data_IF_384957961435
#
_entry.id   IF_384957961435
#
_cell.length_a   1.000
_cell.length_b   1.000
_cell.length_c   1.000
_cell.angle_alpha   90.00
_cell.angle_beta   90.00
_cell.angle_gamma   90.00
#
_symmetry.space_group_name_H-M   'P 1'
#
loop_
_entity.id
_entity.type
_entity.pdbx_description
1 polymer ?
#
# COMPACT_ATOMS: atom_id res chain seq x y z
N UNK A 1 8.95 15.11 10.66
CA UNK A 1 7.96 14.52 11.86
C UNK A 1 7.19 13.04 11.21
N UNK A 2 7.94 12.21 12.32
CA UNK A 2 7.21 10.97 11.87
C UNK A 2 5.51 10.72 12.36
N UNK A 3 4.76 10.56 11.84
CA UNK A 3 3.44 10.21 12.17
C UNK A 3 3.41 8.61 12.60
N UNK A 4 3.00 8.43 13.94
CA UNK A 4 2.65 7.42 14.44
C UNK A 4 1.16 6.86 13.73
N UNK A 5 1.08 6.52 12.91
CA UNK A 5 -0.41 6.67 12.55
C UNK A 5 -0.68 5.02 12.54
N UNK A 6 0.00 3.98 12.39
CA UNK A 6 0.54 3.01 11.50
C UNK A 6 -0.60 1.78 12.64
N UNK A 7 -0.86 1.95 13.99
CA UNK A 7 -1.41 0.51 14.53
C UNK A 7 -3.13 0.78 14.13
N UNK A 8 -3.64 1.75 13.79
CA UNK A 8 -4.69 1.80 13.48
C UNK A 8 -6.06 1.65 12.16
N UNK A 9 -4.92 1.67 11.58
CA UNK A 9 -5.25 1.65 9.96
C UNK A 9 -5.59 -0.04 9.74
N UNK A 10 -5.12 -0.77 10.23
CA UNK A 10 -5.55 -2.42 9.82
C UNK A 10 -7.10 -2.11 10.35
N UNK A 11 -7.24 -1.84 11.60
CA UNK A 11 -8.97 -1.61 11.69
C UNK A 11 -9.92 -0.39 10.96
N UNK A 12 -9.37 0.41 10.37
CA UNK A 12 -9.92 1.21 9.59
C UNK A 12 -10.33 0.03 8.37
N UNK A 13 -9.29 -0.48 8.06
CA UNK A 13 -9.60 -1.22 6.72
C UNK A 13 -10.41 -2.80 7.27
N UNK A 14 -10.49 -3.13 7.91
CA UNK A 14 -11.88 -4.13 8.71
C UNK A 14 -12.80 -3.03 8.93
N UNK A 15 -13.26 -2.12 8.87
CA UNK A 15 -14.51 -1.50 9.20
C UNK A 15 -15.03 -1.12 8.15
N UNK A 16 -14.19 -0.80 6.85
CA UNK A 16 -14.30 -0.29 5.64
C UNK A 16 -14.98 -1.59 4.98
N UNK A 17 -14.21 -3.08 4.81
CA UNK A 17 -15.02 -4.01 4.02
C UNK A 17 -16.38 -4.33 5.13
N UNK A 18 -16.60 -4.27 5.90
CA UNK A 18 -17.64 -4.38 6.59
C UNK A 18 -18.68 -3.21 6.01
N UNK A 19 -18.32 -2.02 5.55
CA UNK A 19 -19.34 -0.92 5.38
C UNK A 19 -19.91 -1.34 3.87
N UNK A 20 -18.93 -1.49 3.20
CA UNK A 20 -18.88 -2.03 1.80
C UNK A 20 -19.84 -3.34 1.71
N UNK A 21 -19.33 -4.34 2.38
CA UNK A 21 -20.13 -5.69 2.42
C UNK A 21 -22.10 -4.73 2.85
N UNK A 22 -22.27 -3.95 3.75
CA UNK A 22 -23.28 -3.45 3.76
C UNK A 22 -24.33 -2.91 2.46
N UNK A 23 -23.59 -1.85 2.07
CA UNK A 23 -23.62 -0.54 0.97
C UNK A 23 -23.61 -1.73 -0.62
N UNK A 24 -23.39 -2.99 -0.45
CA UNK A 24 -23.00 -3.41 -1.98
C UNK A 24 -24.50 -3.87 -2.40
N UNK A 25 -24.82 -3.53 -4.00
CA UNK A 25 -26.14 -4.19 -4.92
C UNK A 25 -26.05 -4.87 -4.70
N UNK A 26 -24.92 -6.22 -4.16
CA UNK A 26 -25.58 -7.89 -4.38
C UNK A 26 -26.14 -8.58 -3.33
N UNK A 27 -25.76 -7.64 -1.66
CA UNK A 27 -25.95 -7.88 -0.35
C UNK A 27 -27.38 -7.22 -0.14
N UNK A 28 -27.56 -6.16 -0.75
CA UNK A 28 -28.55 -5.43 -0.59
C UNK A 28 -30.39 -6.29 -0.50
N UNK A 29 -30.41 -7.14 -1.20
CA UNK A 29 -31.65 -7.92 -1.01
C UNK A 29 -31.67 -8.51 0.45
N UNK A 30 -30.19 -9.54 0.51
CA UNK A 30 -30.19 -10.09 2.34
C UNK A 30 -30.39 -8.97 3.56
N UNK A 31 -29.73 -7.92 3.01
CA UNK A 31 -29.88 -6.60 4.44
C UNK A 31 -31.48 -6.60 3.78
N UNK A 32 -31.96 -6.12 2.96
CA UNK A 32 -33.46 -5.86 2.96
C UNK A 32 -34.60 -6.68 4.03
N UNK A 33 -34.16 -7.92 3.15
CA UNK A 33 -34.55 -9.30 4.26
C UNK A 33 -34.47 -9.34 5.95
N UNK A 34 -33.53 -8.52 6.08
CA UNK A 34 -33.28 -8.71 7.66
C UNK A 34 -33.61 -7.39 8.13
N UNK A 35 -33.36 -6.06 7.38
CA UNK A 35 -34.25 -4.75 7.69
C UNK A 35 -35.95 -5.03 7.99
N UNK A 36 -36.47 -5.68 6.87
CA UNK A 36 -37.81 -6.00 6.85
C UNK A 36 -38.63 -6.81 8.13
N UNK A 37 -37.47 -8.05 7.97
CA UNK A 37 -38.09 -9.00 9.51
C UNK A 37 -37.80 -8.36 10.83
N UNK A 38 -36.86 -7.25 11.05
CA UNK A 38 -37.04 -6.01 12.05
C UNK A 38 -37.99 -4.89 11.85
N UNK A 39 -38.86 -5.46 11.23
CA UNK A 39 -40.09 -4.38 10.60
C UNK A 39 -39.94 -2.60 10.04
N UNK A 40 -38.26 -2.67 9.65
CA UNK A 40 -38.00 -1.41 9.12
C UNK A 40 -38.42 -1.11 7.60
N UNK A 41 -39.11 -2.29 6.95
CA UNK A 41 -39.21 -2.26 5.48
C UNK A 41 -40.11 -1.13 4.78
N UNK A 42 -40.30 -0.45 5.65
CA UNK A 42 -41.14 0.88 5.01
C UNK A 42 -40.70 2.55 5.29
N UNK A 43 -39.29 2.01 5.47
CA UNK A 43 -37.98 2.61 4.83
C UNK A 43 -37.58 2.99 3.97
N UNK A 44 -38.50 3.99 3.05
CA UNK A 44 -37.71 4.46 1.90
C UNK A 44 -35.80 4.93 1.97
N UNK A 45 -35.07 4.56 2.99
CA UNK A 45 -33.79 4.86 4.38
C UNK A 45 -33.01 5.09 2.60
N UNK A 46 -33.36 4.68 1.11
CA UNK A 46 -32.45 5.18 0.24
C UNK A 46 -33.02 5.71 -1.06
N UNK A 47 -34.58 6.77 -0.75
CA UNK A 47 -34.94 7.65 -1.57
C UNK A 47 -33.84 8.72 -2.08
N UNK A 48 -33.20 9.20 -2.52
CA UNK A 48 -32.52 10.22 -3.48
C UNK A 48 -31.30 10.56 -3.00
N UNK A 49 -31.21 9.70 -1.16
CA UNK A 49 -29.79 10.15 -1.07
C UNK A 49 -28.89 9.34 -1.13
N UNK A 50 -28.94 8.18 -2.13
CA UNK A 50 -28.39 6.82 -1.98
C UNK A 50 -27.52 7.10 -3.20
N UNK A 51 -27.91 8.11 -4.35
CA UNK A 51 -26.42 8.49 -5.18
C UNK A 51 -25.78 9.34 -4.61
N UNK A 52 -25.90 10.37 -3.37
CA UNK A 52 -24.93 11.50 -2.97
C UNK A 52 -23.88 10.09 -1.85
N UNK A 53 -24.10 9.17 -1.52
CA UNK A 53 -23.49 8.92 -0.25
C UNK A 53 -22.69 7.28 -1.01
N UNK A 54 -23.38 7.13 -2.56
CA UNK A 54 -22.04 6.18 -3.62
C UNK A 54 -21.23 7.05 -3.57
N UNK A 55 -21.58 7.98 -4.27
CA UNK A 55 -20.25 9.46 -5.05
C UNK A 55 -19.89 9.71 -3.71
N UNK A 56 -19.83 10.03 -2.54
CA UNK A 56 -18.67 10.12 -1.37
C UNK A 56 -17.76 8.42 -1.28
N UNK A 57 -18.60 7.52 -1.34
CA UNK A 57 -17.60 6.33 -1.07
C UNK A 57 -16.43 6.00 -2.38
N UNK A 58 -16.53 6.78 -3.65
CA UNK A 58 -15.87 6.51 -4.92
C UNK A 58 -14.97 7.53 -4.64
N UNK A 59 -15.13 9.01 -3.97
CA UNK A 59 -14.42 9.85 -3.84
C UNK A 59 -13.38 9.53 -2.39
N UNK A 60 -13.74 8.57 -1.62
CA UNK A 60 -12.68 8.21 -0.50
C UNK A 60 -12.17 7.49 -0.90
N UNK A 61 -12.54 6.44 -1.92
CA UNK A 61 -11.63 5.17 -2.82
C UNK A 61 -10.45 5.83 -3.42
N UNK A 62 -10.85 7.08 -4.58
CA UNK A 62 -10.05 7.51 -5.13
C UNK A 62 -8.67 8.32 -4.05
N UNK A 63 -9.31 9.12 -3.07
CA UNK A 63 -8.03 9.89 -2.14
C UNK A 63 -7.61 8.70 -1.89
N UNK A 64 -8.06 7.13 -1.18
CA UNK A 64 -7.19 6.38 -0.48
C UNK A 64 -5.92 5.87 -1.36
N UNK A 65 -6.56 5.79 -2.74
CA UNK A 65 -5.72 5.11 -3.63
C UNK A 65 -4.67 6.10 -4.05
N UNK A 66 -4.61 7.84 -4.53
CA UNK A 66 -3.94 9.21 -3.87
C UNK A 66 -3.24 8.95 -3.02
N UNK A 67 -3.49 8.51 -2.31
CA UNK A 67 -2.50 8.62 -0.91
C UNK A 67 -2.08 7.50 -1.06
N UNK A 68 -2.79 6.09 -1.16
CA UNK A 68 -1.39 4.98 -1.82
C UNK A 68 0.14 5.68 -3.08
N UNK A 69 -0.73 6.49 -4.21
CA UNK A 69 -0.06 6.70 -5.06
C UNK A 69 1.50 7.60 -4.67
N UNK A 70 1.01 8.63 -3.44
CA UNK A 70 2.09 9.52 -2.91
C UNK A 70 3.25 8.56 -2.14
N UNK A 71 2.93 7.65 -2.12
CA UNK A 71 3.91 6.57 -1.03
C UNK A 71 4.69 5.79 -2.49
N UNK A 72 4.28 4.98 -3.27
CA UNK A 72 4.57 4.26 -4.38
C UNK A 72 5.04 4.36 -5.81
N UNK A 73 4.77 5.92 -5.87
CA UNK A 73 4.85 6.43 -7.46
C UNK A 73 4.10 5.93 -8.17
N UNK A 74 3.76 4.63 -7.97
CA UNK A 74 3.26 4.12 -9.28
C UNK A 74 1.18 4.34 -9.89
N UNK A 75 1.41 4.71 -11.16
CA UNK A 75 0.28 5.66 -11.31
C UNK A 75 -1.09 5.20 -12.03
N UNK A 76 -0.35 3.88 -12.30
CA UNK A 76 -1.66 2.85 -13.17
C UNK A 76 -3.02 2.65 -12.50
N UNK A 77 -3.09 2.48 -10.78
CA UNK A 77 -4.30 2.18 -10.36
C UNK A 77 -5.14 3.37 -10.08
N UNK A 78 -4.30 4.55 -10.08
CA UNK A 78 -5.17 5.78 -10.04
C UNK A 78 -5.68 6.28 -10.96
N UNK A 79 -4.83 5.96 -12.17
CA UNK A 79 -5.65 5.98 -13.33
C UNK A 79 -6.73 5.48 -13.96
N UNK A 80 -6.93 4.15 -13.25
CA UNK A 80 -8.39 3.54 -13.58
C UNK A 80 -9.12 3.83 -12.59
N UNK A 81 -8.66 4.39 -11.40
CA UNK A 81 -9.84 5.10 -10.66
C UNK A 81 -10.53 5.82 -10.59
N UNK A 82 -9.84 6.85 -11.08
CA UNK A 82 -10.02 8.42 -11.94
C UNK A 82 -11.42 8.39 -12.60
N UNK A 83 -10.92 7.39 -14.20
CA UNK A 83 -11.31 7.07 -14.82
C UNK A 83 -12.70 6.31 -14.53
N UNK A 84 -12.47 5.47 -13.38
CA UNK A 84 -14.01 4.83 -13.20
C UNK A 84 -14.68 5.20 -12.20
N UNK A 85 -14.31 6.41 -11.79
CA UNK A 85 -15.15 7.59 -10.85
C UNK A 85 -15.96 8.35 -12.18
N UNK A 86 -15.33 8.66 -13.03
CA UNK A 86 -16.09 9.73 -14.17
C UNK A 86 -17.03 9.12 -15.24
N UNK A 87 -16.97 7.96 -14.89
CA UNK A 87 -18.25 6.90 -15.69
C UNK A 87 -19.10 6.73 -14.68
N UNK A 88 -18.98 6.55 -13.84
CA UNK A 88 -19.94 6.28 -12.85
C UNK A 88 -20.65 7.68 -12.61
N UNK A 89 -19.61 8.56 -12.36
CA UNK A 89 -20.77 10.26 -12.43
C UNK A 89 -21.59 10.19 -13.73
N UNK A 90 -20.98 10.34 -14.59
CA UNK A 90 -21.36 10.47 -16.24
C UNK A 90 -23.04 9.52 -16.02
N UNK A 91 -22.88 8.35 -15.56
CA UNK A 91 -23.85 7.53 -15.40
C UNK A 91 -25.00 8.15 -14.24
N UNK A 92 -24.66 8.61 -13.31
CA UNK A 92 -26.03 9.44 -13.25
C UNK A 92 -26.58 10.62 -13.43
N UNK A 93 -25.45 11.63 -14.00
CA UNK A 93 -25.88 12.77 -13.85
C UNK A 93 -26.26 12.96 -15.58
N UNK A 94 -25.74 12.10 -16.53
CA UNK A 94 -25.34 12.43 -17.78
C UNK A 94 -26.78 12.23 -18.88
N UNK A 95 -26.38 10.16 -18.31
CA UNK A 95 -27.64 9.15 -18.64
C UNK A 95 -29.02 9.50 -18.48
N UNK A 96 -29.38 9.58 -18.83
CA UNK A 96 -30.81 9.99 -18.96
C UNK A 96 -32.11 8.95 -19.57
N UNK A 97 -31.36 7.75 -19.37
CA UNK A 97 -31.41 6.36 -20.69
C UNK A 97 -31.57 5.25 -20.15
N UNK A 98 -31.98 3.80 -20.48
CA UNK A 98 -31.85 2.73 -19.85
C UNK A 98 -31.15 2.39 -19.89
N UNK A 99 -29.99 2.52 -20.46
CA UNK A 99 -28.52 2.07 -20.28
C UNK A 99 -27.54 2.68 -19.25
N UNK A 100 -27.49 3.49 -18.64
CA UNK A 100 -27.49 4.26 -17.29
C UNK A 100 -26.83 3.06 -16.27
N UNK A 101 -27.58 2.31 -15.90
CA UNK A 101 -26.99 0.83 -14.82
C UNK A 101 -26.09 0.25 -15.68
N UNK A 102 -25.81 -0.15 -16.27
CA UNK A 102 -24.63 -0.64 -17.02
C UNK A 102 -23.09 -0.15 -16.82
N UNK A 103 -23.25 1.25 -17.36
CA UNK A 103 -22.04 1.81 -16.94
C UNK A 103 -21.77 2.52 -15.46
N UNK A 104 -22.72 1.99 -14.81
CA UNK A 104 -22.52 2.08 -13.26
C UNK A 104 -21.75 1.07 -12.77
N UNK A 105 -22.48 0.13 -12.85
CA UNK A 105 -21.66 -1.38 -13.38
C UNK A 105 -20.06 -1.43 -13.90
N UNK A 106 -20.24 -1.04 -14.82
CA UNK A 106 -18.71 -1.00 -15.62
C UNK A 106 -17.72 -0.27 -14.67
N UNK A 107 -18.06 1.67 -14.19
CA UNK A 107 -17.49 2.04 -13.69
C UNK A 107 -17.01 0.85 -12.06
N UNK A 108 -18.04 0.51 -11.33
CA UNK A 108 -17.45 0.16 -10.27
C UNK A 108 -16.76 -1.38 -10.26
N UNK A 109 -16.45 -2.09 -11.35
CA UNK A 109 -15.73 -3.12 -11.57
C UNK A 109 -14.42 -2.70 -12.15
N UNK A 110 -14.26 -1.36 -12.40
CA UNK A 110 -13.24 -0.73 -13.19
C UNK A 110 -12.46 -0.46 -11.62
N UNK A 111 -13.01 -0.07 -10.38
CA UNK A 111 -12.40 0.26 -9.26
C UNK A 111 -12.31 -1.00 -8.32
N UNK A 112 -12.88 -1.64 -8.57
CA UNK A 112 -12.43 -3.58 -8.21
C UNK A 112 -11.57 -3.37 -8.30
N UNK A 113 -11.25 -3.64 -10.00
CA UNK A 113 -9.36 -3.61 -10.42
C UNK A 113 -8.87 -2.56 -10.25
N UNK A 114 -8.91 -1.73 -9.84
CA UNK A 114 -7.37 -0.48 -9.31
C UNK A 114 -7.45 -0.78 -7.93
N UNK A 115 -8.59 -1.37 -7.02
CA UNK A 115 -8.51 -1.74 -5.82
C UNK A 115 -7.59 -2.77 -5.78
N UNK A 116 -7.67 -3.93 -6.46
CA UNK A 116 -6.54 -5.27 -6.80
C UNK A 116 -5.15 -5.25 -7.01
N UNK A 117 -5.46 -4.03 -8.07
CA UNK A 117 -3.79 -3.54 -8.22
C UNK A 117 -3.46 -3.14 -7.41
N UNK A 118 -3.98 -2.00 -6.21
CA UNK A 118 -3.31 -1.19 -5.23
C UNK A 118 -2.78 -2.03 -3.96
N UNK A 119 -3.54 -3.25 -4.10
CA UNK A 119 -3.49 -4.21 -3.10
C UNK A 119 -2.21 -4.74 -3.58
N UNK A 120 -2.17 -5.71 -4.56
CA UNK A 120 -0.91 -6.57 -5.12
C UNK A 120 0.11 -5.34 -5.16
N UNK A 121 -0.09 -4.39 -5.36
CA UNK A 121 1.42 -2.97 -5.44
C UNK A 121 1.64 -2.92 -4.15
N UNK A 122 0.90 -2.91 -3.12
CA UNK A 122 1.29 -2.44 -1.54
C UNK A 122 1.85 -3.84 -1.10
N UNK A 123 1.08 -5.18 -1.46
CA UNK A 123 1.68 -6.75 -0.67
C UNK A 123 3.17 -6.28 -1.62
N UNK A 124 3.59 -5.89 -2.80
CA UNK A 124 4.75 -6.35 -3.28
C UNK A 124 5.59 -4.95 -2.45
N UNK A 125 5.66 -4.27 -2.49
CA UNK A 125 6.44 -3.01 -1.86
C UNK A 125 6.24 -3.07 -0.91
N UNK A 126 5.14 -3.72 -0.07
CA UNK A 126 4.76 -3.44 1.71
C UNK A 126 5.63 -4.65 2.35
N UNK A 127 6.20 -5.61 1.51
CA UNK A 127 6.93 -6.69 2.18
C UNK A 127 8.16 -6.30 2.80
N UNK A 128 8.33 -5.14 2.82
CA UNK A 128 9.75 -4.36 3.53
C UNK A 128 9.72 -2.84 3.76
N UNK A 129 9.67 -2.64 4.54
CA UNK A 129 9.55 -1.05 4.69
C UNK A 129 10.82 -0.42 4.73
N UNK A 130 12.26 -1.07 4.66
CA UNK A 130 13.69 -0.71 4.61
C UNK A 130 13.99 -1.34 3.45
N UNK A 131 13.36 -1.60 2.05
CA UNK A 131 13.97 -1.81 0.63
C UNK A 131 13.94 -0.67 0.13
N UNK A 132 15.38 -1.09 -0.75
CA UNK A 132 15.42 0.07 -1.81
C UNK A 132 15.13 -0.94 -3.40
N UNK A 133 15.35 -0.35 -4.66
CA UNK A 133 15.42 -0.04 -5.50
C UNK A 133 17.14 -0.50 -5.77
N UNK A 134 17.00 -1.35 -5.99
CA UNK A 134 19.67 -1.39 -7.12
C UNK A 134 19.22 -2.42 -7.93
N UNK A 135 19.43 -1.49 -9.44
CA UNK A 135 19.49 -2.32 -10.53
C UNK A 135 18.12 -2.83 -10.65
N UNK A 136 16.96 -2.10 -10.82
CA UNK A 136 15.77 -2.80 -10.54
C UNK A 136 15.03 -4.16 -10.34
N UNK A 137 16.07 -4.52 -9.37
CA UNK A 137 15.49 -5.95 -8.30
C UNK A 137 15.34 -4.48 -6.66
N UNK A 138 14.54 -5.52 -6.29
CA UNK A 138 14.01 -5.14 -4.45
C UNK A 138 15.15 -5.74 -3.71
N UNK A 139 16.11 -4.62 -2.94
CA UNK A 139 16.87 -5.01 -2.16
C UNK A 139 16.85 -4.81 -0.53
N UNK A 140 17.36 -5.12 0.71
CA UNK A 140 16.82 -4.59 2.12
C UNK A 140 18.08 -4.43 2.24
N UNK A 141 17.80 -2.65 2.65
CA UNK A 141 18.82 -1.65 2.86
C UNK A 141 19.28 -1.75 4.24
N UNK A 142 17.83 -2.47 4.78
CA UNK A 142 18.12 -2.22 7.33
C UNK A 142 19.30 -3.25 7.38
N UNK A 143 20.19 -3.55 7.79
CA UNK A 143 20.92 -4.53 8.25
C UNK A 143 21.71 -3.85 9.82
N UNK A 144 21.57 -5.05 10.56
CA UNK A 144 22.20 -4.49 11.84
C UNK A 144 23.22 -5.32 11.62
N UNK A 145 24.77 -3.69 11.99
CA UNK A 145 25.82 -4.21 12.02
C UNK A 145 26.36 -4.54 13.77
N UNK A 146 27.48 -5.80 13.78
CA UNK A 146 27.26 -6.25 15.05
C UNK A 146 28.87 -5.77 15.40
N UNK A 147 29.50 -5.01 16.35
CA UNK A 147 30.77 -4.78 16.51
C UNK A 147 31.86 -6.16 16.96
N UNK A 148 32.46 -6.63 16.52
CA UNK A 148 33.36 -7.74 17.36
C UNK A 148 34.03 -7.20 18.36
N UNK A 149 34.45 -6.27 18.57
CA UNK A 149 35.10 -5.99 19.60
C UNK A 149 34.50 -5.60 20.71
N UNK A 150 33.38 -5.11 20.61
CA UNK A 150 31.86 -4.82 22.05
C UNK A 150 30.82 -5.50 22.02
N UNK A 151 30.56 -6.45 20.75
CA UNK A 151 29.37 -6.79 20.91
C UNK A 151 28.04 -6.41 20.66
N UNK A 152 28.50 -4.70 20.49
CA UNK A 152 27.61 -3.48 20.13
C UNK A 152 26.23 -3.75 18.45
N UNK A 153 25.38 -3.30 18.93
CA UNK A 153 24.30 -4.07 17.97
C UNK A 153 23.57 -2.87 17.45
N UNK A 154 23.78 -2.20 15.87
CA UNK A 154 23.36 -0.95 15.47
C UNK A 154 22.66 -1.20 14.31
N UNK A 155 21.34 -0.83 14.04
CA UNK A 155 20.49 -0.90 12.75
C UNK A 155 21.20 0.12 11.99
N UNK A 156 21.30 0.05 11.36
CA UNK A 156 21.63 1.21 10.09
C UNK A 156 21.70 0.59 8.32
N UNK A 157 20.95 1.91 7.83
CA UNK A 157 20.31 1.98 6.32
C UNK A 157 21.96 1.93 5.62
N UNK A 158 21.81 0.68 4.54
CA UNK A 158 22.80 1.34 3.76
C UNK A 158 22.57 1.83 2.64
N UNK A 159 23.79 2.53 2.46
CA UNK A 159 23.63 3.68 1.05
C UNK A 159 23.46 2.11 0.26
N UNK A 160 23.26 2.91 -1.05
CA UNK A 160 22.93 2.38 -2.45
C UNK A 160 23.80 2.84 -3.75
N UNK A 161 24.59 3.99 -2.78
CA UNK A 161 25.44 4.90 -3.83
C UNK A 161 27.02 4.92 -3.91
N UNK A 162 27.42 3.84 -2.51
CA UNK A 162 28.80 3.73 -2.72
C UNK A 162 28.95 2.47 -1.55
N UNK A 163 29.59 2.14 -1.30
CA UNK A 163 29.81 0.76 -0.69
C UNK A 163 31.12 1.52 0.41
N UNK A 164 29.97 1.16 1.64
CA UNK A 164 31.05 1.66 3.05
C UNK A 164 31.92 0.30 3.60
N UNK A 165 33.12 1.00 3.56
CA UNK A 165 34.63 0.07 3.60
C UNK A 165 34.82 0.59 4.79
N UNK A 166 34.95 1.80 5.53
CA UNK A 166 35.13 1.94 7.06
C UNK A 166 33.96 2.32 7.85
N UNK A 167 33.82 2.03 8.59
CA UNK A 167 32.59 1.90 10.04
C UNK A 167 32.91 2.20 11.15
N UNK A 168 32.65 3.31 11.88
CA UNK A 168 33.09 4.10 13.40
C UNK A 168 32.10 3.32 14.16
N UNK A 169 32.21 2.55 14.81
CA UNK A 169 31.17 1.89 16.46
C UNK A 169 30.74 2.76 17.15
N UNK A 170 29.84 3.03 17.52
CA UNK A 170 28.99 4.37 18.31
C UNK A 170 29.41 4.12 19.33
N UNK A 171 29.68 2.62 20.24
CA UNK A 171 29.72 2.47 21.93
C UNK A 171 30.99 2.67 21.78
N UNK A 172 32.42 1.90 21.41
CA UNK A 172 33.61 1.89 21.61
C UNK A 172 34.46 3.09 20.44
N UNK A 173 33.75 3.88 19.78
CA UNK A 173 34.30 4.23 18.84
C UNK A 173 35.49 3.75 18.11
N UNK A 174 35.65 2.44 17.35
CA UNK A 174 36.71 1.61 16.91
C UNK A 174 36.25 1.82 15.41
N UNK A 175 37.30 1.93 14.65
CA UNK A 175 36.70 1.70 13.05
C UNK A 175 36.89 0.42 12.41
N UNK A 176 35.94 -0.52 12.39
CA UNK A 176 35.60 -1.34 11.66
C UNK A 176 36.18 -1.25 9.95
N UNK A 177 36.50 -2.59 9.34
CA UNK A 177 37.24 -2.90 8.51
C UNK A 177 36.54 -4.56 7.73
N UNK A 178 36.16 -4.39 6.43
CA UNK A 178 35.88 -5.73 6.03
C UNK A 178 36.80 -7.20 6.13
N UNK A 179 36.69 -8.01 6.49
CA UNK A 179 37.21 -9.19 6.83
C UNK A 179 37.81 -9.34 4.97
N UNK A 180 39.02 -10.40 5.15
CA UNK A 180 39.64 -10.77 4.42
C UNK A 180 38.56 -11.66 3.15
N UNK A 181 38.56 -11.25 1.75
CA UNK A 181 37.52 -12.07 1.18
C UNK A 181 35.53 -11.20 0.88
N UNK A 182 35.57 -10.06 1.96
CA UNK A 182 34.46 -9.09 1.72
C UNK A 182 34.64 -8.12 1.27
N UNK A 183 33.98 -7.68 0.85
CA UNK A 183 34.11 -6.05 -0.04
C UNK A 183 33.28 -4.81 0.55
N UNK A 184 32.74 -4.63 1.74
CA UNK A 184 32.29 -3.90 2.73
C UNK A 184 32.22 -3.97 4.08
N UNK A 185 32.12 -3.29 4.89
CA UNK A 185 31.89 -3.75 6.15
C UNK A 185 30.11 -4.36 6.61
N UNK A 186 29.25 -3.85 5.84
CA UNK A 186 27.89 -5.06 5.84
C UNK A 186 28.15 -6.50 5.65
N UNK A 187 28.78 -6.73 4.52
CA UNK A 187 29.22 -7.91 4.37
C UNK A 187 29.91 -8.69 4.90
N UNK A 188 30.78 -8.20 6.10
CA UNK A 188 31.65 -9.04 7.19
C UNK A 188 30.84 -8.93 8.57
N UNK A 189 29.69 -8.01 8.51
CA UNK A 189 29.35 -7.85 10.18
C UNK A 189 28.17 -7.54 10.06
N UNK A 190 27.05 -6.90 9.08
CA UNK A 190 26.06 -7.18 9.23
C UNK A 190 25.34 -7.98 9.12
N UNK A 191 23.76 -8.12 9.30
CA UNK A 191 23.08 -9.55 8.82
C UNK A 191 22.55 -9.68 8.02
N UNK A 192 22.52 -8.63 7.00
CA UNK A 192 21.97 -8.59 5.52
C UNK A 192 23.13 -8.27 4.85
N UNK A 193 23.36 -8.84 3.52
CA UNK A 193 24.93 -8.54 3.11
C UNK A 193 24.22 -7.47 1.72
N UNK A 194 25.57 -6.57 1.19
CA UNK A 194 25.50 -5.34 0.54
C UNK A 194 24.63 -5.52 -0.74
N UNK A 195 24.00 -4.70 -1.21
CA UNK A 195 23.14 -4.54 -2.28
C UNK A 195 23.39 -5.26 -3.50
N UNK A 196 24.65 -5.14 -4.16
CA UNK A 196 25.43 -5.49 -5.02
C UNK A 196 25.05 -7.36 -4.97
N UNK A 197 25.94 -7.96 -3.64
CA UNK A 197 25.52 -9.57 -3.53
C UNK A 197 24.08 -9.73 -3.02
N UNK A 198 22.96 -9.32 -2.86
CA UNK A 198 21.50 -9.44 -3.02
C UNK A 198 21.36 -9.71 -4.49
N UNK A 199 21.93 -8.76 -5.29
CA UNK A 199 21.01 -9.00 -6.44
C UNK A 199 21.87 -10.21 -7.48
N UNK A 200 22.89 -10.22 -7.18
CA UNK A 200 23.73 -11.58 -7.80
C UNK A 200 24.59 -11.26 -8.34
N UNK A 201 25.50 -9.61 -8.29
CA UNK A 201 26.14 -9.19 -8.90
C UNK A 201 27.33 -9.18 -8.01
N UNK A 202 28.70 -9.11 -9.12
CA UNK A 202 30.07 -9.12 -8.19
C UNK A 202 29.73 -8.11 -7.17
N UNK A 203 30.68 -8.09 -6.11
CA UNK A 203 31.73 -7.46 -5.47
C UNK A 203 31.62 -5.61 -5.89
N UNK A 204 31.09 -4.61 -5.27
CA UNK A 204 31.94 -3.55 -5.85
C UNK A 204 33.43 -3.67 -6.10
#
# INVERSE_FOLDING_TARGET
MKFKLINNIDKLGTFGLFLTAIFSPCCFPLFAFGASALGLGSLELFGGWTMWIFQIMVLISIIGIYISYRKHKYFYPLLIAISSGIIIFSGYYLSKSENSTYLIYAGMFGLFIATIGNYYQNKIYGNCKTCGIYEGKTVELKSTIICPKCGYKKDEMMPTNACEFFYECENCKTILRPLEGDCCVYCSYGSVKCPPIQVGTRCC
#
